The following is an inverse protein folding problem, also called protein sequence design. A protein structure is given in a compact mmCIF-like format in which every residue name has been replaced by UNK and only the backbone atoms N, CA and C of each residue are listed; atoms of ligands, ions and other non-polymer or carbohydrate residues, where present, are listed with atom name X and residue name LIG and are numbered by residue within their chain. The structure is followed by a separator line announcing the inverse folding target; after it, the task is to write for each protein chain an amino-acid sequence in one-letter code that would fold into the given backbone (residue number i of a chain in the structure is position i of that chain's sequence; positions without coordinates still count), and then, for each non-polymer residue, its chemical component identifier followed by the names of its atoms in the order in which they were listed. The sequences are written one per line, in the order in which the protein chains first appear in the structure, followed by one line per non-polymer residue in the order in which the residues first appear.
data_IF_027146809366
#
_entry.id   IF_027146809366
#
_cell.length_a   1.000
_cell.length_b   1.000
_cell.length_c   1.000
_cell.angle_alpha   90.00
_cell.angle_beta   90.00
_cell.angle_gamma   90.00
#
_symmetry.space_group_name_H-M   'P 1'
#
loop_
_entity.id
_entity.type
_entity.pdbx_description
1 polymer ?
#
# COMPACT_ATOMS: atom_id res chain seq x y z
N UNK A 1 -20.92 -2.08 26.92
CA UNK A 1 -21.28 -2.52 27.58
C UNK A 1 -20.93 -3.12 29.49
N UNK A 2 -21.84 -3.33 30.10
CA UNK A 2 -21.86 -3.51 31.33
C UNK A 2 -22.88 -2.09 31.49
N UNK A 3 -23.78 -1.97 30.92
CA UNK A 3 -24.83 -0.89 31.37
C UNK A 3 -25.78 -1.01 32.76
N UNK A 4 -25.70 -2.19 33.37
CA UNK A 4 -25.99 -2.44 34.74
C UNK A 4 -25.07 -2.07 35.78
N UNK A 5 -23.88 -1.48 35.20
CA UNK A 5 -23.37 -1.15 36.20
C UNK A 5 -23.15 0.77 36.47
N UNK A 6 -23.90 1.60 35.21
CA UNK A 6 -24.09 2.23 35.31
C UNK A 6 -25.35 3.31 35.65
N UNK A 7 -25.18 4.65 35.70
CA UNK A 7 -26.30 5.20 36.41
C UNK A 7 -27.31 5.58 35.29
N UNK A 8 -28.54 5.72 35.10
CA UNK A 8 -29.00 6.29 33.82
C UNK A 8 -28.88 7.47 33.17
N UNK A 9 -28.65 8.34 34.09
CA UNK A 9 -27.71 9.51 33.39
C UNK A 9 -26.19 9.45 32.76
N UNK A 10 -25.62 9.04 33.30
CA UNK A 10 -24.17 8.37 32.63
C UNK A 10 -24.37 7.71 31.71
N UNK A 11 -25.55 7.18 31.60
CA UNK A 11 -25.96 6.12 30.09
C UNK A 11 -26.02 7.07 29.09
N UNK A 12 -27.00 7.83 29.09
CA UNK A 12 -27.15 8.94 28.26
C UNK A 12 -26.72 10.11 27.93
N UNK A 13 -25.93 10.52 29.17
CA UNK A 13 -24.71 11.62 28.87
C UNK A 13 -23.66 10.78 27.71
N UNK A 14 -23.33 9.40 28.04
CA UNK A 14 -22.05 8.89 27.35
C UNK A 14 -22.84 8.53 25.54
N UNK A 15 -23.70 7.87 25.24
CA UNK A 15 -24.72 7.64 24.37
C UNK A 15 -24.85 9.21 23.52
N UNK A 16 -24.73 10.40 24.31
CA UNK A 16 -25.29 11.71 23.52
C UNK A 16 -23.69 12.12 22.98
N UNK A 17 -22.73 11.40 24.22
CA UNK A 17 -21.19 11.91 22.93
C UNK A 17 -20.94 11.66 22.00
N UNK A 18 -21.11 9.66 22.03
CA UNK A 18 -20.99 8.96 20.80
C UNK A 18 -21.58 9.12 19.74
N UNK A 19 -22.86 9.53 19.83
CA UNK A 19 -23.89 10.20 18.73
C UNK A 19 -23.08 11.35 18.14
N UNK A 20 -22.59 12.38 19.16
CA UNK A 20 -21.77 13.84 18.85
C UNK A 20 -20.53 13.16 17.87
N UNK A 21 -20.23 12.28 18.23
CA UNK A 21 -19.16 11.57 17.27
C UNK A 21 -19.66 11.25 16.19
N UNK A 22 -20.32 10.90 15.58
CA UNK A 22 -20.94 10.38 14.54
C UNK A 22 -21.42 8.96 14.24
N UNK A 23 -21.35 8.54 15.37
CA UNK A 23 -21.34 6.85 15.50
C UNK A 23 -22.86 6.35 16.46
N UNK A 24 -23.70 5.64 16.41
CA UNK A 24 -24.36 4.76 16.67
C UNK A 24 -24.32 4.15 17.80
N UNK A 25 -24.38 4.23 19.13
CA UNK A 25 -24.40 3.77 20.13
C UNK A 25 -25.59 2.66 20.20
N UNK A 26 -24.78 1.11 20.81
CA UNK A 26 -25.69 -0.04 21.03
C UNK A 26 -25.43 -0.32 22.38
N UNK A 27 -26.17 0.01 23.57
CA UNK A 27 -25.74 -0.18 24.84
C UNK A 27 -26.22 -1.91 25.12
N UNK A 28 -25.20 -2.13 26.20
CA UNK A 28 -25.15 -3.80 26.26
C UNK A 28 -25.36 -4.37 27.74
N UNK A 29 -25.82 -5.15 27.96
CA UNK A 29 -25.14 -5.76 29.50
C UNK A 29 -24.74 -7.11 28.84
N UNK A 30 -23.97 -7.55 28.63
CA UNK A 30 -23.46 -8.95 28.63
C UNK A 30 -23.42 -9.98 29.41
N UNK A 31 -23.11 -9.95 30.60
CA UNK A 31 -23.60 -10.56 31.58
C UNK A 31 -24.75 -11.25 31.82
N UNK A 32 -25.82 -10.03 31.56
CA UNK A 32 -27.25 -10.19 31.51
C UNK A 32 -27.96 -10.85 30.05
N UNK A 33 -27.00 -10.78 29.29
CA UNK A 33 -27.54 -11.13 27.57
C UNK A 33 -28.32 -10.07 27.07
N UNK A 34 -28.39 -8.47 27.91
CA UNK A 34 -29.46 -7.91 27.78
C UNK A 34 -28.92 -7.17 26.14
N UNK A 35 -29.53 -6.47 25.07
CA UNK A 35 -29.67 -6.19 23.74
C UNK A 35 -28.59 -7.01 23.06
N UNK A 36 -27.77 -8.07 23.17
CA UNK A 36 -27.01 -8.88 22.51
C UNK A 36 -27.25 -9.18 20.77
N UNK A 37 -28.53 -9.02 20.44
CA UNK A 37 -29.23 -9.40 19.14
C UNK A 37 -28.93 -8.00 18.60
N UNK A 38 -29.40 -6.87 19.05
CA UNK A 38 -29.31 -5.50 18.35
C UNK A 38 -27.71 -4.97 18.18
N UNK A 39 -26.82 -6.00 19.10
CA UNK A 39 -25.01 -5.73 18.70
C UNK A 39 -25.26 -6.95 17.46
N UNK A 40 -25.67 -7.90 17.47
CA UNK A 40 -25.26 -8.63 15.74
C UNK A 40 -26.00 -8.06 14.84
N UNK A 41 -27.22 -7.27 14.96
CA UNK A 41 -27.80 -6.61 14.21
C UNK A 41 -26.99 -5.27 13.57
N UNK A 42 -26.83 -4.86 14.58
CA UNK A 42 -25.81 -3.94 14.33
C UNK A 42 -24.34 -4.20 13.03
N UNK A 43 -23.89 -5.20 13.89
CA UNK A 43 -22.90 -5.86 13.31
C UNK A 43 -22.86 -6.40 11.64
N UNK A 44 -23.98 -6.85 11.54
CA UNK A 44 -24.69 -7.44 10.29
C UNK A 44 -24.94 -5.91 9.48
N UNK A 45 -25.67 -5.06 9.30
CA UNK A 45 -25.83 -3.93 8.79
C UNK A 45 -24.49 -3.35 8.23
N UNK A 46 -23.69 -2.96 9.20
CA UNK A 46 -22.59 -2.56 9.29
C UNK A 46 -21.49 -3.25 8.10
N UNK A 47 -21.67 -4.65 8.56
CA UNK A 47 -20.90 -5.45 7.63
C UNK A 47 -21.35 -5.64 5.82
N UNK A 48 -22.75 -5.66 5.60
CA UNK A 48 -23.17 -4.92 4.64
C UNK A 48 -22.93 -4.27 3.96
N UNK A 49 -22.91 -2.55 4.54
CA UNK A 49 -22.46 -1.32 4.17
C UNK A 49 -20.65 -1.35 3.84
N UNK A 50 -19.94 -2.25 4.46
CA UNK A 50 -18.57 -2.08 4.84
C UNK A 50 -18.24 -3.11 3.85
N UNK A 51 -18.48 -4.02 3.17
CA UNK A 51 -17.88 -4.85 1.92
C UNK A 51 -16.99 -3.71 0.85
N UNK A 52 -15.75 -3.25 1.26
CA UNK A 52 -15.15 -2.95 -0.05
C UNK A 52 -14.55 -4.28 -0.82
N UNK A 53 -15.13 -4.62 -2.04
CA UNK A 53 -14.34 -5.86 -2.66
C UNK A 53 -13.14 -5.59 -3.20
N UNK A 54 -12.29 -6.81 -2.49
CA UNK A 54 -10.76 -6.92 -2.60
C UNK A 54 -10.61 -6.85 -3.96
N UNK A 55 -9.90 -5.35 -4.13
CA UNK A 55 -9.45 -5.54 -5.86
C UNK A 55 -8.70 -6.06 -6.39
N UNK A 56 -8.22 -6.85 -7.11
CA UNK A 56 -7.50 -7.77 -7.76
C UNK A 56 -6.12 -7.41 -7.78
N UNK A 57 -5.24 -7.84 -7.67
CA UNK A 57 -3.80 -7.28 -7.92
C UNK A 57 -3.83 -7.16 -9.27
N UNK A 58 -3.86 -7.24 -10.20
CA UNK A 58 -3.67 -7.94 -11.74
C UNK A 58 -4.60 -8.10 -12.69
N UNK A 59 -5.57 -8.65 -12.36
CA UNK A 59 -6.69 -9.24 -12.48
C UNK A 59 -7.60 -8.37 -13.96
N UNK A 60 -7.52 -6.96 -13.31
CA UNK A 60 -8.65 -6.12 -14.31
C UNK A 60 -7.23 -5.46 -15.55
N UNK A 61 -6.36 -6.22 -15.62
CA UNK A 61 -5.02 -5.66 -16.30
C UNK A 61 -4.56 -7.03 -17.25
N UNK A 62 -5.36 -7.96 -16.69
CA UNK A 62 -4.89 -9.30 -17.83
C UNK A 62 -6.29 -10.00 -18.53
N UNK A 63 -5.90 -10.56 -19.82
CA UNK A 63 -6.81 -10.70 -20.45
C UNK A 63 -6.31 -12.01 -20.91
N UNK A 64 -7.44 -12.78 -21.08
CA UNK A 64 -7.33 -14.12 -22.00
C UNK A 64 -6.20 -14.03 -23.06
N UNK A 65 -5.22 -15.37 -23.03
CA UNK A 65 -3.95 -15.18 -23.84
C UNK A 65 -3.25 -14.02 -23.58
N UNK A 66 -3.21 -13.35 -22.83
CA UNK A 66 -1.61 -12.32 -22.66
C UNK A 66 -0.84 -13.31 -22.09
N UNK A 67 0.41 -12.40 -22.08
CA UNK A 67 1.86 -13.17 -21.77
C UNK A 67 2.42 -11.47 -20.68
N UNK A 68 2.33 -12.15 -19.50
CA UNK A 68 2.69 -11.40 -18.17
C UNK A 68 4.27 -12.16 -17.88
N UNK A 69 4.73 -11.23 -17.76
CA UNK A 69 6.39 -11.35 -17.23
C UNK A 69 6.72 -10.91 -15.71
N UNK A 70 6.84 -11.73 -15.35
CA UNK A 70 7.43 -11.00 -13.71
C UNK A 70 8.68 -11.27 -13.43
N UNK A 71 9.37 -10.14 -12.72
CA UNK A 71 10.81 -10.39 -12.39
C UNK A 71 11.00 -10.54 -10.80
N UNK A 72 11.58 -11.29 -10.93
CA UNK A 72 11.56 -11.84 -9.40
C UNK A 72 13.30 -11.80 -8.48
N UNK A 73 13.29 -10.69 -8.20
CA UNK A 73 14.96 -11.13 -7.59
C UNK A 73 15.06 -12.00 -6.36
N UNK A 74 16.24 -12.67 -6.22
CA UNK A 74 16.70 -13.38 -5.09
C UNK A 74 16.72 -12.28 -3.95
N UNK A 75 15.27 -12.80 -3.27
CA UNK A 75 15.25 -11.87 -2.18
C UNK A 75 15.82 -12.59 -0.79
N UNK A 76 17.06 -12.62 -0.03
CA UNK A 76 16.99 -12.86 1.09
C UNK A 76 16.23 -13.03 2.56
N UNK A 77 15.10 -11.94 2.35
CA UNK A 77 14.64 -11.89 3.50
C UNK A 77 12.88 -12.66 2.98
N UNK A 78 13.12 -13.13 2.01
CA UNK A 78 11.92 -14.23 1.97
C UNK A 78 12.12 -15.65 2.27
N UNK A 79 11.17 -16.19 3.06
CA UNK A 79 11.28 -17.69 3.23
C UNK A 79 11.82 -18.88 2.27
N UNK A 80 12.73 -19.60 2.91
CA UNK A 80 13.60 -20.59 2.58
C UNK A 80 12.69 -21.23 0.72
N UNK A 81 12.54 -21.21 -0.19
CA UNK A 81 12.09 -22.01 -1.29
C UNK A 81 10.92 -22.02 -1.19
N UNK A 82 10.15 -20.43 -0.95
CA UNK A 82 8.83 -19.78 -1.59
C UNK A 82 9.58 -18.47 -2.31
N UNK A 83 8.54 -18.18 -2.61
CA UNK A 83 8.11 -16.55 -3.23
C UNK A 83 7.13 -15.95 -2.06
N UNK A 84 7.22 -14.50 -2.41
CA UNK A 84 6.87 -13.57 -1.42
C UNK A 84 5.02 -13.54 -2.22
N UNK A 85 4.26 -13.56 -0.92
CA UNK A 85 2.46 -13.22 -1.10
C UNK A 85 2.16 -12.27 -2.26
N UNK A 86 2.94 -11.03 -2.45
CA UNK A 86 2.47 -10.68 -4.19
C UNK A 86 2.66 -11.29 -5.22
N UNK A 87 3.94 -12.17 -5.37
CA UNK A 87 4.30 -12.75 -5.95
C UNK A 87 3.65 -14.04 -6.45
N UNK A 88 3.00 -14.84 -5.15
CA UNK A 88 2.38 -15.80 -5.46
C UNK A 88 0.78 -15.37 -5.76
N UNK A 89 0.18 -14.68 -5.51
CA UNK A 89 -0.75 -13.70 -5.92
C UNK A 89 -1.18 -13.32 -7.13
N UNK A 90 0.00 -12.52 -7.73
CA UNK A 90 0.22 -11.99 -9.54
C UNK A 90 0.39 -13.73 -10.03
N UNK A 91 1.07 -14.43 -9.69
CA UNK A 91 0.86 -15.86 -10.67
C UNK A 91 -0.45 -16.38 -10.76
N UNK A 92 -1.05 -16.38 -9.43
CA UNK A 92 -2.38 -16.93 -9.20
C UNK A 92 -3.63 -16.18 -10.03
N UNK A 93 -3.86 -15.09 -9.81
CA UNK A 93 -4.53 -13.99 -11.19
C UNK A 93 -4.11 -13.99 -12.62
N UNK A 94 -3.00 -14.19 -12.92
CA UNK A 94 -2.57 -14.51 -14.56
C UNK A 94 -2.92 -15.54 -14.68
N UNK A 95 -2.94 -16.93 -13.77
CA UNK A 95 -3.77 -18.30 -14.54
C UNK A 95 -5.07 -17.88 -14.27
N UNK A 96 -5.87 -17.77 -13.35
CA UNK A 96 -7.43 -17.63 -13.84
C UNK A 96 -7.98 -16.23 -14.55
N UNK A 97 -6.87 -15.94 -15.15
CA UNK A 97 -7.08 -15.01 -16.23
C UNK A 97 -6.84 -15.60 -17.60
N UNK A 98 -6.58 -17.18 -17.75
CA UNK A 98 -6.37 -17.89 -18.67
C UNK A 98 -5.31 -17.07 -19.48
N UNK A 99 -4.39 -16.80 -19.04
CA UNK A 99 -3.23 -16.05 -19.42
C UNK A 99 -1.56 -16.84 -18.93
N UNK A 100 -0.59 -16.80 -19.64
CA UNK A 100 0.37 -16.91 -19.73
C UNK A 100 1.42 -16.62 -18.57
N UNK A 101 2.46 -17.24 -17.57
CA UNK A 101 2.76 -16.13 -16.75
C UNK A 101 4.17 -16.81 -16.83
N UNK A 102 5.19 -15.48 -17.27
CA UNK A 102 6.95 -16.13 -17.35
C UNK A 102 7.58 -15.48 -16.08
N UNK A 103 7.96 -16.08 -15.17
CA UNK A 103 9.04 -15.64 -14.36
C UNK A 103 10.41 -15.62 -14.42
N UNK A 104 11.15 -14.59 -14.56
CA UNK A 104 12.32 -14.86 -14.54
C UNK A 104 13.32 -13.78 -13.40
N UNK A 105 14.45 -13.89 -13.13
CA UNK A 105 15.29 -12.81 -12.47
C UNK A 105 15.38 -11.98 -13.97
N UNK A 106 16.04 -10.73 -12.96
CA UNK A 106 16.26 -9.64 -12.97
C UNK A 106 17.61 -9.96 -14.47
N UNK A 107 18.36 -10.36 -14.26
CA UNK A 107 19.60 -10.76 -14.90
C UNK A 107 19.29 -11.89 -16.00
N UNK A 108 17.69 -12.15 -16.39
CA UNK A 108 17.47 -12.96 -17.19
C UNK A 108 16.51 -12.42 -18.29
N UNK A 109 15.85 -11.06 -17.71
CA UNK A 109 15.34 -10.39 -18.47
C UNK A 109 15.17 -10.20 -19.57
N UNK A 110 16.01 -9.47 -20.10
CA UNK A 110 16.04 -9.61 -21.65
C UNK A 110 16.67 -10.33 -22.55
N UNK A 111 17.20 -11.63 -22.06
CA UNK A 111 17.05 -13.09 -22.65
C UNK A 111 15.59 -13.13 -23.01
N UNK A 112 15.04 -13.57 -21.75
CA UNK A 112 13.21 -14.12 -21.71
C UNK A 112 12.50 -12.58 -22.75
N UNK A 113 12.86 -11.95 -22.81
CA UNK A 113 12.37 -10.36 -23.62
C UNK A 113 12.83 -11.11 -24.98
N UNK A 114 13.58 -11.22 -25.38
CA UNK A 114 14.20 -11.86 -27.01
C UNK A 114 13.57 -12.86 -27.52
N UNK A 115 13.01 -14.29 -26.47
CA UNK A 115 12.36 -15.73 -26.23
C UNK A 115 11.14 -15.50 -27.12
N UNK A 116 10.61 -14.49 -26.37
CA UNK A 116 9.14 -14.50 -27.04
C UNK A 116 8.91 -14.14 -28.05
N UNK A 117 8.49 -14.52 -28.80
CA UNK A 117 7.73 -14.19 -30.50
C UNK A 117 6.62 -12.66 -30.42
N UNK A 118 6.02 -13.11 -29.53
CA UNK A 118 5.39 -11.91 -28.97
C UNK A 118 5.71 -10.95 -28.07
N UNK A 119 5.59 -9.67 -28.11
CA UNK A 119 5.84 -8.57 -26.92
C UNK A 119 4.73 -9.15 -25.27
N UNK A 120 5.62 -9.31 -24.16
CA UNK A 120 4.50 -9.69 -23.33
C UNK A 120 3.43 -8.08 -23.30
N UNK A 121 2.35 -8.32 -22.44
CA UNK A 121 1.63 -7.48 -22.30
C UNK A 121 2.13 -6.39 -20.95
N UNK A 122 2.77 -6.73 -20.38
CA UNK A 122 3.47 -5.77 -19.47
C UNK A 122 4.30 -6.88 -18.61
N UNK A 123 5.34 -6.13 -17.94
CA UNK A 123 6.05 -6.58 -17.05
C UNK A 123 5.86 -6.23 -15.37
N UNK A 124 5.75 -6.93 -14.11
CA UNK A 124 5.78 -6.66 -13.07
C UNK A 124 6.62 -6.84 -12.13
N UNK A 125 7.85 -6.23 -11.47
CA UNK A 125 9.10 -6.58 -11.25
C UNK A 125 8.82 -5.93 -9.32
N UNK A 126 9.98 -6.21 -8.49
CA UNK A 126 9.99 -6.39 -7.19
C UNK A 126 10.60 -4.63 -7.36
N UNK A 127 10.25 -3.69 -6.39
CA UNK A 127 10.35 -2.37 -6.20
C UNK A 127 12.08 -2.32 -6.30
N UNK A 128 12.59 -3.27 -6.10
CA UNK A 128 14.58 -2.89 -5.52
C UNK A 128 15.33 -2.97 -7.01
N UNK A 129 14.55 -3.73 -7.75
CA UNK A 129 15.16 -3.55 -9.25
C UNK A 129 14.51 -3.11 -10.47
N UNK A 130 13.87 -2.44 -10.17
CA UNK A 130 12.64 -1.46 -11.60
C UNK A 130 13.10 -0.46 -12.14
N UNK A 131 14.54 -0.06 -11.45
CA UNK A 131 15.43 0.63 -12.33
C UNK A 131 16.09 0.24 -13.56
N UNK A 132 16.48 -1.35 -13.30
CA UNK A 132 17.11 -2.00 -14.07
C UNK A 132 16.34 -3.01 -14.76
N UNK A 133 15.01 -3.01 -14.38
CA UNK A 133 13.47 -3.50 -15.09
C UNK A 133 13.33 -2.55 -16.30
N UNK A 134 13.22 -1.48 -15.71
CA UNK A 134 12.88 -0.42 -16.94
C UNK A 134 14.33 -0.13 -17.87
N UNK A 135 15.57 0.03 -17.60
CA UNK A 135 16.53 0.11 -18.44
C UNK A 135 16.58 -1.08 -19.51
N UNK A 136 16.06 -2.18 -18.97
CA UNK A 136 15.82 -4.02 -20.04
C UNK A 136 14.77 -3.81 -20.71
N UNK A 137 13.79 -3.19 -20.60
CA UNK A 137 12.41 -3.19 -20.97
C UNK A 137 12.36 -2.37 -22.17
N UNK A 138 11.64 -2.77 -23.41
CA UNK A 138 11.53 -1.81 -24.40
C UNK A 138 10.32 -0.77 -24.20
N UNK A 139 10.41 0.67 -24.50
CA UNK A 139 9.69 1.23 -24.27
C UNK A 139 7.79 1.09 -24.52
N UNK A 140 7.63 -0.03 -25.51
CA UNK A 140 6.74 -0.25 -25.89
C UNK A 140 5.42 -1.52 -24.79
N UNK A 141 6.53 -1.78 -24.02
CA UNK A 141 6.07 -2.85 -22.98
C UNK A 141 5.88 -2.10 -21.42
N UNK A 142 4.87 -1.87 -21.36
CA UNK A 142 4.78 -0.83 -20.06
C UNK A 142 5.21 -1.77 -18.66
N UNK A 143 5.48 -1.43 -17.72
CA UNK A 143 6.47 -1.89 -16.73
C UNK A 143 5.96 -1.45 -15.08
N UNK A 144 5.68 -2.00 -14.28
CA UNK A 144 4.97 -2.14 -12.68
C UNK A 144 5.81 -2.56 -12.08
N UNK A 145 5.17 -2.01 -10.75
CA UNK A 145 5.57 -2.78 -9.70
C UNK A 145 4.86 -3.76 -8.87
N UNK A 146 5.41 -4.96 -7.95
CA UNK A 146 4.71 -5.46 -7.37
C UNK A 146 3.88 -4.83 -6.20
N UNK A 147 4.85 -3.38 -5.69
CA UNK A 147 4.12 -2.61 -4.50
C UNK A 147 3.26 -1.56 -4.97
N UNK A 148 3.49 -1.26 -6.43
CA UNK A 148 2.47 -0.03 -6.61
C UNK A 148 1.25 -1.05 -7.14
N UNK A 149 0.94 -2.42 -7.45
CA UNK A 149 0.04 -3.10 -7.59
C UNK A 149 -0.72 -3.03 -6.36
N UNK A 150 0.17 -3.44 -5.65
CA UNK A 150 -0.29 -3.86 -3.73
C UNK A 150 -0.78 -2.15 -3.73
N UNK A 151 -0.46 -1.35 -3.63
CA UNK A 151 -0.82 -0.31 -3.24
C UNK A 151 -2.28 -0.05 -4.12
N UNK A 152 -2.65 -0.30 -5.43
CA UNK A 152 -4.04 -0.20 -6.27
C UNK A 152 -5.29 -1.32 -5.65
N UNK A 153 -4.43 -2.54 -5.02
CA UNK A 153 -5.17 -3.25 -4.93
C UNK A 153 -6.07 -3.36 -3.14
N UNK A 154 -4.63 -2.41 -2.48
CA UNK A 154 -5.17 -3.11 -1.20
C UNK A 154 -5.87 -1.47 -0.12
N UNK A 155 -5.15 -0.27 -1.11
CA UNK A 155 -5.15 0.88 -1.10
C UNK A 155 -5.92 2.29 -2.03
N UNK A 156 -5.74 3.10 -2.19
CA UNK A 156 -6.04 4.16 -3.62
C UNK A 156 -4.51 4.79 -3.50
N UNK A 157 -4.50 3.95 -5.24
CA UNK A 157 -3.16 4.26 -5.85
C UNK A 157 -2.91 5.64 -6.01
N UNK A 158 -4.16 6.35 -6.46
CA UNK A 158 -4.29 7.98 -6.71
C UNK A 158 -3.66 8.68 -5.92
N UNK A 159 -4.09 8.42 -4.05
CA UNK A 159 -3.62 9.18 -3.56
C UNK A 159 -2.03 8.73 -3.39
N UNK A 160 -1.66 7.58 -2.91
CA UNK A 160 -0.19 6.84 -3.01
C UNK A 160 0.62 7.72 -3.85
N UNK A 161 0.15 7.78 -4.90
CA UNK A 161 1.00 8.87 -6.09
C UNK A 161 0.90 10.33 -5.51
N UNK A 162 -0.31 10.68 -5.29
CA UNK A 162 -0.54 12.12 -4.75
C UNK A 162 0.66 12.25 -3.74
N UNK A 163 0.36 11.78 -2.53
CA UNK A 163 1.84 11.36 -1.57
C UNK A 163 2.78 11.64 -2.22
N UNK A 164 3.36 10.53 -2.74
CA UNK A 164 5.13 10.63 -3.38
C UNK A 164 5.38 11.99 -3.43
N UNK A 165 4.89 12.90 -4.19
CA UNK A 165 4.84 14.53 -4.70
C UNK A 165 5.96 15.27 -3.60
N UNK A 166 5.51 14.71 -2.26
CA UNK A 166 5.70 14.82 -1.24
C UNK A 166 7.18 14.97 -0.83
N UNK A 167 7.84 14.19 -1.79
CA UNK A 167 9.51 13.71 -1.42
C UNK A 167 9.98 15.00 -2.37
N UNK A 168 9.72 15.38 -3.03
CA UNK A 168 10.37 16.60 -3.51
C UNK A 168 11.10 18.10 -2.95
N UNK A 169 9.86 17.90 -1.99
CA UNK A 169 9.31 19.36 -1.07
C UNK A 169 10.26 19.40 0.53
N UNK A 170 10.60 17.84 1.06
CA UNK A 170 10.96 17.43 2.23
C UNK A 170 12.19 18.23 2.09
N UNK A 171 12.55 18.60 3.16
CA UNK A 171 13.97 19.41 3.45
C UNK A 171 14.93 18.52 4.68
N UNK A 172 16.42 18.99 5.07
CA UNK A 172 16.74 18.51 6.24
C UNK A 172 15.86 19.05 7.50
N UNK A 173 16.02 17.51 8.06
CA UNK A 173 15.03 17.58 9.59
C UNK A 173 13.97 17.33 9.77
N UNK A 174 13.01 17.23 8.34
CA UNK A 174 11.84 16.78 8.38
C UNK A 174 11.74 15.85 8.70
N UNK A 175 10.50 15.74 9.82
CA UNK A 175 9.92 14.28 10.37
C UNK A 175 9.09 13.44 9.33
N UNK A 176 9.52 12.09 8.43
CA UNK A 176 8.67 11.29 8.42
C UNK A 176 8.74 9.92 8.75
N UNK A 177 7.31 9.02 8.49
CA UNK A 177 7.23 8.26 9.06
C UNK A 177 7.11 6.73 8.23
N UNK A 178 8.01 5.87 8.83
CA UNK A 178 7.69 4.80 7.72
C UNK A 178 7.18 3.43 8.39
N UNK A 179 5.97 2.93 7.93
CA UNK A 179 4.83 2.21 8.32
C UNK A 179 5.40 0.87 7.76
N UNK A 180 5.47 -0.19 8.68
CA UNK A 180 5.65 -1.27 8.50
C UNK A 180 3.89 -2.32 9.15
N UNK A 181 4.02 -3.10 8.47
CA UNK A 181 2.28 -3.96 8.64
C UNK A 181 2.76 -5.31 9.21
N UNK A 182 3.91 -6.04 8.56
CA UNK A 182 4.25 -7.35 9.15
C UNK A 182 5.14 -6.79 10.38
N UNK A 183 5.33 -7.80 11.58
CA UNK A 183 6.92 -8.10 12.08
C UNK A 183 7.51 -9.02 11.25
N UNK A 184 8.17 -8.96 10.61
CA UNK A 184 9.32 -9.64 9.26
C UNK A 184 10.49 -9.63 10.37
N UNK A 185 11.38 -10.25 10.42
CA UNK A 185 12.53 -9.90 10.74
C UNK A 185 13.38 -9.39 10.31
N UNK A 186 14.05 -7.80 10.35
CA UNK A 186 14.69 -6.81 9.79
C UNK A 186 16.01 -7.54 9.20
N UNK A 187 16.41 -7.31 7.80
CA UNK A 187 17.71 -7.93 7.33
C UNK A 187 18.62 -6.84 7.48
N UNK A 188 19.83 -6.97 6.98
CA UNK A 188 20.97 -5.92 7.76
C UNK A 188 20.94 -4.74 6.30
N UNK A 189 20.15 -5.32 5.22
CA UNK A 189 19.70 -4.08 4.13
C UNK A 189 18.64 -4.24 3.53
N UNK A 190 17.47 -3.92 4.75
CA UNK A 190 16.33 -3.91 4.83
C UNK A 190 15.53 -2.82 4.09
N UNK A 191 14.41 -2.48 3.31
CA UNK A 191 14.14 -1.53 2.73
C UNK A 191 13.53 -0.22 2.88
N UNK A 192 12.84 -1.05 4.45
CA UNK A 192 11.76 0.36 5.05
C UNK A 192 13.05 0.63 5.81
N UNK A 193 13.77 0.15 6.92
CA UNK A 193 15.04 0.71 8.25
C UNK A 193 16.64 1.23 7.43
N UNK A 194 16.59 0.61 6.00
CA UNK A 194 17.55 1.07 5.63
C UNK A 194 18.07 1.98 4.53
N UNK A 195 17.20 1.17 3.05
CA UNK A 195 17.47 1.53 1.76
C UNK A 195 16.65 2.72 1.74
N UNK A 196 15.37 3.34 2.08
CA UNK A 196 14.50 3.72 2.09
C UNK A 196 14.83 5.53 2.73
N UNK A 197 15.25 5.34 3.87
CA UNK A 197 16.20 6.65 4.51
C UNK A 197 17.42 7.42 3.98
N UNK A 198 18.18 6.30 3.29
CA UNK A 198 19.36 6.61 2.90
C UNK A 198 19.10 7.16 1.14
N UNK A 199 17.90 6.60 0.71
CA UNK A 199 17.68 7.23 -0.79
C UNK A 199 16.75 8.52 -0.55
N UNK A 200 16.18 8.72 0.10
CA UNK A 200 15.57 9.99 0.56
C UNK A 200 16.49 11.27 1.57
N UNK A 201 17.26 10.47 1.94
CA UNK A 201 18.36 11.38 2.72
C UNK A 201 19.74 12.32 1.48
N UNK A 202 19.97 11.34 0.49
CA UNK A 202 20.50 11.57 -0.55
C UNK A 202 19.94 12.09 -1.63
N UNK A 203 18.36 12.35 -1.70
CA UNK A 203 17.20 13.36 -2.71
C UNK A 203 17.24 14.37 -2.12
N UNK A 204 17.28 14.57 -0.65
CA UNK A 204 16.78 15.91 0.34
C UNK A 204 18.34 16.88 0.33
N UNK A 205 19.54 15.77 0.31
CA UNK A 205 20.79 16.47 0.56
C UNK A 205 21.01 16.75 2.41
N UNK A 206 20.52 16.08 2.66
CA UNK A 206 20.72 16.12 4.38
C UNK A 206 19.64 14.90 5.06
N UNK A 207 20.32 14.66 6.35
CA UNK A 207 19.61 13.64 6.84
C UNK A 207 18.32 13.63 7.43
N UNK A 208 17.07 13.24 7.50
CA UNK A 208 15.68 13.17 7.87
C UNK A 208 15.54 12.79 9.20
N UNK A 209 14.42 13.09 10.14
CA UNK A 209 14.32 12.64 11.34
C UNK A 209 12.77 11.36 10.94
N UNK A 210 13.56 10.23 10.58
CA UNK A 210 12.61 8.76 10.72
C UNK A 210 12.38 8.21 11.65
N UNK A 211 11.29 7.88 11.64
CA UNK A 211 10.42 7.13 12.50
C UNK A 211 9.85 5.82 11.94
N UNK A 212 10.21 4.63 12.68
CA UNK A 212 9.71 3.26 11.63
C UNK A 212 8.35 3.24 12.62
N UNK A 213 7.69 2.84 12.59
CA UNK A 213 6.23 2.12 13.27
C UNK A 213 5.73 0.90 12.52
N UNK A 214 5.72 0.13 13.76
CA UNK A 214 5.77 -1.90 12.89
C UNK A 214 4.21 -2.25 13.58
N UNK A 215 3.17 -2.89 12.87
CA UNK A 215 2.28 -3.41 12.90
C UNK A 215 1.24 -2.46 13.31
N UNK A 216 0.36 -2.53 14.16
CA UNK A 216 -0.66 -1.96 14.62
C UNK A 216 -0.49 -0.81 15.66
N UNK A 217 0.90 -0.04 15.80
CA UNK A 217 1.28 0.89 16.17
C UNK A 217 1.23 2.26 15.65
N UNK A 218 0.27 2.83 15.08
CA UNK A 218 -0.22 3.59 13.86
C UNK A 218 -0.63 4.82 14.79
N UNK A 219 0.21 5.97 14.91
CA UNK A 219 -0.19 7.15 15.89
C UNK A 219 -1.40 7.58 15.74
N UNK A 220 -1.90 8.08 16.51
CA UNK A 220 -3.07 9.23 16.48
C UNK A 220 -2.92 10.44 15.98
N UNK A 221 -1.75 10.65 16.32
CA UNK A 221 -1.31 12.10 15.93
C UNK A 221 -0.50 12.22 14.55
N UNK A 222 -0.82 12.72 13.36
CA UNK A 222 -0.08 12.42 12.60
C UNK A 222 0.56 14.02 12.16
N UNK A 223 0.30 15.06 12.72
CA UNK A 223 0.85 15.92 12.11
C UNK A 223 2.01 16.85 12.88
N UNK A 224 2.91 15.85 13.62
CA UNK A 224 4.81 16.30 13.23
C UNK A 224 5.46 15.72 11.66
N UNK A 225 4.48 14.69 11.21
CA UNK A 225 5.43 13.96 10.30
C UNK A 225 4.94 14.80 8.83
N UNK A 226 5.82 15.26 7.71
CA UNK A 226 5.95 15.48 6.93
C UNK A 226 5.41 14.96 5.67
N UNK A 227 5.66 13.50 5.42
CA UNK A 227 5.29 12.31 4.79
C UNK A 227 5.29 11.02 5.69
N UNK A 228 4.22 10.25 5.23
CA UNK A 228 4.68 8.85 5.66
C UNK A 228 4.73 7.67 4.42
N UNK A 229 5.62 7.05 4.93
CA UNK A 229 5.97 6.06 3.76
C UNK A 229 4.85 4.14 4.22
N UNK A 230 4.24 3.87 3.93
CA UNK A 230 3.52 3.29 3.90
C UNK A 230 4.11 1.92 2.92
N UNK A 231 4.10 0.21 3.66
CA UNK A 231 4.79 -0.75 2.59
C UNK A 231 3.67 -1.56 2.07
N UNK A 232 4.09 -2.37 1.46
CA UNK A 232 3.12 -2.38 0.47
C UNK A 232 1.51 -3.67 1.10
N UNK A 233 1.53 -3.74 2.68
CA UNK A 233 0.44 -4.15 3.59
C UNK A 233 -0.08 -5.34 2.73
N UNK A 234 0.69 -6.36 2.48
CA UNK A 234 0.64 -7.40 1.71
C UNK A 234 -0.38 -8.23 2.60
N UNK A 235 -0.07 -8.50 3.86
CA UNK A 235 -0.10 -9.10 5.28
C UNK A 235 -1.65 -8.59 5.84
N UNK A 236 -2.53 -7.58 5.70
CA UNK A 236 -3.33 -7.03 6.55
C UNK A 236 -4.19 -6.62 5.20
N UNK A 237 -6.04 -6.39 5.73
CA UNK A 237 -6.89 -6.03 5.09
C UNK A 237 -6.70 -4.62 4.18
N UNK A 238 -7.59 -4.58 2.97
CA UNK A 238 -7.32 -3.15 1.89
C UNK A 238 -8.10 -2.55 3.48
N UNK A 239 -9.22 -2.38 4.06
CA UNK A 239 -10.18 -1.54 5.11
C UNK A 239 -9.06 -1.11 6.05
N UNK A 240 -7.82 -1.92 6.93
CA UNK A 240 -6.79 -1.27 7.10
C UNK A 240 -6.14 -0.72 6.81
N UNK A 241 -5.58 -0.45 5.35
CA UNK A 241 -5.17 0.10 4.84
C UNK A 241 -5.61 1.40 4.75
N UNK A 242 -7.08 1.69 4.33
CA UNK A 242 -8.16 2.54 3.55
C UNK A 242 -8.00 3.42 5.47
N UNK A 243 -8.08 2.57 6.50
CA UNK A 243 -8.55 3.35 7.36
C UNK A 243 -7.28 4.43 7.71
N UNK A 244 -6.13 3.70 7.58
CA UNK A 244 -4.59 4.45 7.78
C UNK A 244 -4.71 5.50 6.64
N UNK A 245 -5.23 5.77 5.43
CA UNK A 245 -5.22 6.73 4.35
C UNK A 245 -6.09 7.62 5.19
N UNK A 246 -7.08 7.50 5.62
CA UNK A 246 -8.34 8.48 5.78
C UNK A 246 -7.67 9.15 7.13
N UNK A 247 -7.31 8.49 7.89
CA UNK A 247 -6.49 9.08 8.97
C UNK A 247 -5.85 10.19 8.63
N UNK A 248 -4.39 9.65 7.51
CA UNK A 248 -3.93 10.52 7.12
C UNK A 248 -4.11 12.16 6.42
N UNK A 249 -5.46 11.71 5.38
CA UNK A 249 -6.21 12.81 4.68
C UNK A 249 -6.81 13.57 5.63
N UNK A 250 -7.70 13.24 6.96
CA UNK A 250 -8.08 13.66 7.86
C UNK A 250 -7.25 15.53 8.51
N UNK A 251 -6.03 14.71 8.23
CA UNK A 251 -4.45 15.55 9.55
C UNK A 251 -4.23 16.54 8.50
N UNK A 252 -4.36 16.12 7.21
CA UNK A 252 -3.53 17.06 5.68
C UNK A 252 -1.68 15.91 5.78
N UNK A 253 -1.40 14.87 5.92
CA UNK A 253 -0.12 14.55 5.95
C UNK A 253 -0.56 14.04 4.80
N UNK A 254 0.60 14.31 4.07
CA UNK A 254 0.53 13.06 2.86
C UNK A 254 1.12 11.34 3.25
N UNK A 255 0.46 10.73 2.45
CA UNK A 255 1.25 9.53 2.80
C UNK A 255 1.37 8.61 0.97
N UNK A 256 2.07 7.55 0.75
CA UNK A 256 2.42 7.16 0.44
C UNK A 256 3.02 5.86 0.41
N UNK A 257 3.17 4.94 -0.35
CA UNK A 257 3.89 3.40 -0.65
C UNK A 257 5.08 3.21 -1.07
N UNK A 258 5.78 1.97 -0.33
CA UNK A 258 7.24 1.72 -0.61
C UNK A 258 7.33 1.87 -2.21
N UNK A 259 6.40 1.32 -3.01
CA UNK A 259 6.49 1.18 -4.43
C UNK A 259 6.81 2.06 -5.07
N UNK A 260 5.58 3.28 -5.44
CA UNK A 260 5.50 4.91 -5.88
C UNK A 260 6.87 5.42 -5.10
N UNK A 261 6.81 5.56 -4.03
CA UNK A 261 8.03 6.05 -3.16
C UNK A 261 9.59 5.87 -3.71
N UNK A 262 10.10 4.46 -4.21
CA UNK A 262 11.13 3.91 -4.80
C UNK A 262 11.26 4.57 -6.15
N UNK A 263 10.18 4.18 -6.87
CA UNK A 263 10.14 4.53 -8.29
C UNK A 263 10.33 5.79 -8.24
N UNK A 264 9.83 6.74 -7.44
CA UNK A 264 10.11 8.32 -7.92
C UNK A 264 11.54 8.48 -7.46
N UNK A 265 12.30 7.88 -6.15
CA UNK A 265 13.54 8.23 -5.77
C UNK A 265 14.51 7.45 -6.61
N UNK A 266 14.24 6.35 -7.66
CA UNK A 266 15.15 6.19 -8.96
C UNK A 266 15.01 6.51 -10.50
N UNK A 267 13.67 8.10 -10.48
CA UNK A 267 13.30 8.55 -11.61
C UNK A 267 12.50 7.89 -12.38
N UNK A 268 12.08 6.62 -12.58
CA UNK A 268 11.19 5.81 -13.36
C UNK A 268 9.40 5.55 -12.86
N UNK A 269 9.23 6.41 -11.80
CA UNK A 269 7.75 6.68 -11.71
C UNK A 269 7.01 6.37 -12.98
N UNK A 270 7.14 7.53 -13.74
CA UNK A 270 6.21 7.82 -14.92
C UNK A 270 5.98 6.26 -15.68
N UNK A 271 7.12 5.77 -15.63
CA UNK A 271 7.14 4.10 -16.38
C UNK A 271 6.61 3.36 -15.74
N UNK A 272 6.91 3.34 -14.35
CA UNK A 272 5.95 2.41 -13.53
C UNK A 272 4.63 2.72 -12.82
N UNK A 273 4.13 3.72 -13.39
CA UNK A 273 2.79 4.21 -13.47
C UNK A 273 1.78 4.06 -14.87
N UNK A 274 2.66 3.69 -15.82
CA UNK A 274 2.11 4.03 -17.17
C UNK A 274 0.54 2.85 -17.41
N UNK A 275 0.49 1.97 -16.41
CA UNK A 275 -0.80 0.91 -16.51
C UNK A 275 -1.97 1.88 -15.65
N UNK A 276 -1.61 2.86 -15.18
CA UNK A 276 -2.51 3.91 -14.21
C UNK A 276 -2.41 5.49 -14.12
N UNK A 277 -3.27 5.92 -15.08
CA UNK A 277 -2.48 7.41 -16.16
C UNK A 277 -3.24 8.54 -15.02
N UNK A 278 -4.44 7.86 -14.25
CA UNK A 278 -4.94 8.85 -13.17
C UNK A 278 -3.92 8.94 -11.94
N UNK A 279 -3.04 8.07 -11.72
CA UNK A 279 -2.60 7.74 -10.71
C UNK A 279 -1.15 8.75 -10.91
N UNK A 280 -0.54 8.90 -12.60
CA UNK A 280 0.14 9.90 -12.86
C UNK A 280 -0.17 11.06 -12.98
N UNK A 281 -1.14 11.33 -13.31
CA UNK A 281 -1.64 12.37 -13.04
C UNK A 281 -2.31 13.40 -12.02
N UNK A 282 -2.55 12.21 -11.22
CA UNK A 282 -2.63 13.01 -9.61
C UNK A 282 -1.02 13.31 -8.59
N UNK A 283 -0.32 12.78 -9.35
CA UNK A 283 1.35 13.12 -8.99
C UNK A 283 1.59 14.69 -9.65
N UNK A 284 1.64 14.74 -10.81
CA UNK A 284 1.88 15.77 -11.46
C UNK A 284 1.36 16.80 -10.69
N UNK A 285 -0.39 17.04 -10.57
CA UNK A 285 -1.02 17.92 -10.29
C UNK A 285 -0.53 18.25 -8.48
N UNK A 286 -0.32 17.50 -7.94
CA UNK A 286 0.12 17.39 -6.63
C UNK A 286 1.55 18.21 -6.42
N UNK A 287 2.96 18.10 -7.42
CA UNK A 287 3.75 18.53 -7.56
C UNK A 287 3.59 19.60 -8.17
N UNK A 288 2.45 20.27 -8.55
CA UNK A 288 2.48 21.82 -9.05
C UNK A 288 1.88 22.60 -7.71
N UNK A 289 0.89 21.63 -7.03
CA UNK A 289 0.54 22.31 -5.54
C UNK A 289 1.25 22.43 -4.54
N UNK A 290 1.91 21.16 -4.89
CA UNK A 290 3.11 21.40 -3.30
C UNK A 290 4.16 22.67 -3.50
N UNK A 291 4.10 23.37 -5.09
CA UNK A 291 5.49 24.13 -5.09
C UNK A 291 4.88 25.34 -5.01
#
# INVERSE_FOLDING_TARGET
NKADTADSQALTATENQVRKLGYEPVTVCASQKQNIDAVREAIVKLAQSAVDPDLPLLGDLVHPGDTVMLVTPIDTGAPKGRLILPQVQAIREILDADAKCIVVRENRLAEALANEKEPPAFVVTDSQVVQSVVDQTPKEIPVTTFSIQMAYSKCDLVDMARGAAMIDFLRPGDKVMICETCSHHPQPDDIGRKKLPRWLAKKVGGELDVEVVVGKDFPVDLTPYKLILQCGGCVVTRRHMLTRLAQAKRQNVPMTNYGVAISHLQGVLERALELHPEAMKAFHEARETFS
#
